data_IF_494306080681
#
_entry.id   IF_494306080681
#
_cell.length_a   1.000
_cell.length_b   1.000
_cell.length_c   1.000
_cell.angle_alpha   90.00
_cell.angle_beta   90.00
_cell.angle_gamma   90.00
#
_symmetry.space_group_name_H-M   'P 1'
#
loop_
_entity.id
_entity.type
_entity.pdbx_description
1 polymer ?
#
# COMPACT_ATOMS: atom_id res chain seq x y z
N UNK A 1 -10.08 -8.99 7.25
CA UNK A 1 -10.75 -7.36 7.81
C UNK A 1 -9.22 -6.62 7.94
N UNK A 2 -9.29 -5.27 6.46
CA UNK A 2 -8.56 -4.77 6.28
C UNK A 2 -7.99 -3.88 7.68
N UNK A 3 -6.47 -3.45 8.35
CA UNK A 3 -6.53 -2.62 9.11
C UNK A 3 -6.79 -1.22 9.03
N UNK A 4 -7.37 -1.26 10.06
CA UNK A 4 -8.21 0.58 10.47
C UNK A 4 -7.26 1.82 10.54
N UNK A 5 -6.12 1.26 10.86
CA UNK A 5 -5.35 2.60 10.43
C UNK A 5 -5.18 3.21 9.38
N UNK A 6 -5.62 4.88 9.91
CA UNK A 6 -5.60 5.63 8.61
C UNK A 6 -4.47 6.66 8.80
N UNK A 7 -3.43 7.19 7.72
CA UNK A 7 -2.37 8.09 8.55
C UNK A 7 -2.82 9.29 6.97
N UNK A 8 -2.62 10.50 7.74
CA UNK A 8 -2.56 11.85 6.81
C UNK A 8 -1.10 11.97 6.26
N UNK A 9 -0.80 12.22 5.31
CA UNK A 9 0.41 11.94 4.29
C UNK A 9 1.43 13.41 4.35
N UNK A 10 2.04 13.52 5.03
CA UNK A 10 2.58 15.21 5.26
C UNK A 10 3.15 15.55 3.82
N UNK A 11 2.35 17.08 3.79
CA UNK A 11 2.94 17.58 2.47
C UNK A 11 4.30 17.55 1.64
N UNK A 12 5.50 17.30 2.55
CA UNK A 12 6.67 17.11 1.79
C UNK A 12 6.33 15.95 0.93
N UNK A 13 6.65 14.73 1.52
CA UNK A 13 6.03 13.60 1.24
C UNK A 13 5.31 13.91 -0.17
N UNK A 14 3.58 14.11 0.36
CA UNK A 14 3.15 14.23 -0.96
C UNK A 14 3.57 14.87 -1.90
N UNK A 15 4.41 16.04 -2.04
CA UNK A 15 4.60 16.91 -3.14
C UNK A 15 6.45 15.74 -3.78
N UNK A 16 6.57 14.87 -2.85
CA UNK A 16 7.88 14.39 -3.27
C UNK A 16 7.56 13.46 -4.03
N UNK A 17 5.98 12.35 -3.33
CA UNK A 17 5.50 11.16 -4.30
C UNK A 17 4.92 12.28 -5.47
N UNK A 18 4.50 12.79 -5.98
CA UNK A 18 3.88 13.79 -7.34
C UNK A 18 5.24 13.56 -8.27
N UNK A 19 6.40 13.86 -7.81
CA UNK A 19 7.50 14.28 -8.49
C UNK A 19 8.42 13.14 -8.53
N UNK A 20 8.35 12.02 -8.04
CA UNK A 20 8.18 10.70 -8.24
C UNK A 20 7.70 10.39 -9.44
N UNK A 21 6.98 9.89 -8.87
CA UNK A 21 5.60 9.28 -10.29
C UNK A 21 4.93 9.93 -11.47
N UNK A 22 5.19 11.01 -11.25
CA UNK A 22 5.15 12.16 -12.16
C UNK A 22 3.24 11.65 -12.43
N UNK A 23 2.65 11.10 -11.48
CA UNK A 23 0.94 11.27 -11.11
C UNK A 23 0.62 13.04 -10.88
N UNK A 24 -0.58 13.37 -11.40
CA UNK A 24 -1.18 14.32 -11.22
C UNK A 24 -1.79 14.77 -10.01
N UNK A 25 -2.38 13.71 -9.30
CA UNK A 25 -2.80 13.56 -8.17
C UNK A 25 -2.36 12.39 -6.96
N UNK A 26 -2.11 12.73 -6.12
CA UNK A 26 -1.68 11.94 -4.53
C UNK A 26 -3.41 11.89 -3.54
N UNK A 27 -3.01 11.12 -2.94
CA UNK A 27 -4.13 10.98 -1.71
C UNK A 27 -3.49 11.59 -0.53
N UNK A 28 -4.57 12.55 0.17
CA UNK A 28 -4.03 13.22 1.27
C UNK A 28 -4.08 12.66 2.34
N UNK A 29 -4.30 11.26 2.65
CA UNK A 29 -4.37 10.42 3.43
C UNK A 29 -4.87 8.79 2.62
N UNK A 30 -4.10 7.86 3.72
CA UNK A 30 -4.01 6.85 3.27
C UNK A 30 -4.37 5.60 4.43
N UNK A 31 -5.81 5.01 4.08
CA UNK A 31 -5.87 3.92 4.85
C UNK A 31 -4.15 2.58 4.37
N UNK A 32 -3.78 1.99 5.58
CA UNK A 32 -3.27 0.73 5.70
C UNK A 32 -3.89 -0.31 4.67
N UNK A 33 -3.32 -0.74 3.55
CA UNK A 33 -3.74 -2.21 2.94
C UNK A 33 -3.54 -3.54 3.62
N UNK A 34 -2.74 -3.19 4.89
CA UNK A 34 -2.60 -5.11 5.44
C UNK A 34 -3.82 -5.33 5.90
N UNK A 35 -3.80 -6.69 5.91
CA UNK A 35 -4.89 -7.51 6.98
C UNK A 35 -5.01 -6.30 8.35
N UNK A 36 -5.42 -6.85 9.54
CA UNK A 36 -5.34 -6.38 10.83
C UNK A 36 -4.09 -6.93 11.28
N UNK A 37 -2.90 -5.87 11.70
CA UNK A 37 -1.74 -6.71 12.45
C UNK A 37 -1.56 -5.84 13.33
N UNK A 38 -0.20 -5.72 13.74
CA UNK A 38 0.61 -4.65 14.70
C UNK A 38 1.79 -4.36 14.02
N UNK A 39 2.54 -3.39 14.17
CA UNK A 39 3.56 -2.77 13.62
C UNK A 39 3.64 -1.99 12.79
N UNK A 40 4.13 -1.93 11.56
CA UNK A 40 4.69 -1.22 10.65
C UNK A 40 3.12 -1.04 9.41
N UNK A 41 2.71 -0.26 9.19
CA UNK A 41 1.79 0.30 8.07
C UNK A 41 2.18 0.49 7.03
N UNK A 42 1.45 0.13 6.01
CA UNK A 42 1.50 0.58 4.73
C UNK A 42 0.50 1.03 3.35
N UNK A 43 0.31 2.01 3.20
CA UNK A 43 -0.33 2.64 2.35
C UNK A 43 0.07 2.98 0.99
N UNK A 44 -1.00 2.56 -0.09
CA UNK A 44 -0.98 2.51 -1.32
C UNK A 44 -1.15 4.16 -1.49
N UNK A 45 -0.22 5.24 -2.28
CA UNK A 45 -0.36 6.54 -2.54
C UNK A 45 -0.47 6.66 -4.31
N UNK A 46 0.21 5.95 -4.88
CA UNK A 46 0.21 6.01 -6.51
C UNK A 46 1.14 4.48 -7.04
N UNK A 47 0.38 4.18 -8.32
CA UNK A 47 1.47 3.12 -9.20
C UNK A 47 2.35 4.39 -9.45
N UNK A 48 3.63 3.47 -9.89
CA UNK A 48 4.76 4.72 -10.52
C UNK A 48 4.91 3.90 -12.00
N UNK A 49 5.41 5.10 -12.99
CA UNK A 49 5.83 4.95 -14.58
C UNK A 49 6.62 3.68 -14.36
N UNK A 50 7.21 3.02 -13.52
CA UNK A 50 8.03 1.61 -13.49
C UNK A 50 7.24 0.33 -13.34
N UNK A 51 6.83 -0.15 -14.85
CA UNK A 51 6.10 -1.31 -14.66
C UNK A 51 6.90 -2.18 -13.84
N UNK A 52 5.46 -3.09 -12.69
CA UNK A 52 5.93 -3.56 -11.62
C UNK A 52 6.89 -3.38 -10.10
N UNK A 53 5.93 -2.02 -10.24
CA UNK A 53 5.92 -1.11 -9.12
C UNK A 53 5.61 0.05 -8.58
N UNK A 54 5.19 0.29 -6.83
CA UNK A 54 3.92 1.05 -6.57
C UNK A 54 4.22 2.07 -5.28
N UNK A 55 4.37 3.35 -5.31
CA UNK A 55 5.15 4.20 -4.27
C UNK A 55 4.02 3.98 -3.03
N UNK A 56 4.69 4.12 -2.23
CA UNK A 56 3.88 3.63 -0.75
C UNK A 56 4.32 4.91 0.08
N UNK A 57 3.50 4.77 1.58
CA UNK A 57 3.65 5.24 2.64
C UNK A 57 3.81 4.35 3.42
N UNK A 58 5.26 4.37 4.47
CA UNK A 58 5.45 3.63 5.12
C UNK A 58 5.41 4.69 6.12
N UNK A 59 4.39 4.13 7.71
CA UNK A 59 4.67 4.34 9.02
C UNK A 59 4.89 3.49 10.18
N UNK A 60 5.37 3.95 10.95
CA UNK A 60 4.86 3.53 12.56
C UNK A 60 4.63 4.57 13.50
N UNK A 61 3.76 4.10 14.26
CA UNK A 61 3.09 5.45 15.28
C UNK A 61 2.97 6.54 15.10
N UNK A 62 2.94 7.70 15.12
CA UNK A 62 2.38 9.11 15.19
C UNK A 62 3.30 10.10 14.41
N UNK A 63 4.56 9.94 14.09
CA UNK A 63 5.41 10.68 13.77
C UNK A 63 6.52 10.85 12.95
N UNK A 64 6.37 9.48 12.52
CA UNK A 64 7.37 8.85 11.14
C UNK A 64 6.94 8.34 10.31
N UNK A 65 6.71 9.13 8.98
CA UNK A 65 6.21 8.12 7.65
C UNK A 65 6.97 8.68 6.98
N UNK A 66 7.55 7.91 6.02
CA UNK A 66 8.43 7.83 4.51
C UNK A 66 7.86 7.08 3.37
N UNK A 67 8.34 7.67 2.01
CA UNK A 67 7.91 6.92 0.97
C UNK A 67 9.08 5.93 1.00
N UNK A 68 8.05 4.86 0.22
CA UNK A 68 8.87 3.92 -0.45
C UNK A 68 8.34 2.98 -1.58
N UNK A 69 9.39 2.51 -2.69
CA UNK A 69 9.05 2.36 -3.65
C UNK A 69 9.05 0.80 -3.59
N UNK A 70 8.04 -0.03 -3.80
CA UNK A 70 7.92 -1.45 -3.63
C UNK A 70 7.61 -2.13 -4.75
N UNK A 71 8.20 -3.23 -4.76
CA UNK A 71 7.65 -4.06 -6.12
C UNK A 71 6.15 -4.69 -5.96
N UNK A 72 5.43 -4.90 -6.90
CA UNK A 72 4.07 -5.77 -6.76
C UNK A 72 4.64 -6.71 -6.53
N UNK A 73 3.22 -7.48 -5.76
CA UNK A 73 3.27 -9.09 -5.47
C UNK A 73 3.31 -10.18 -6.62
N UNK A 74 4.25 -10.80 -6.88
CA UNK A 74 4.07 -11.94 -8.07
C UNK A 74 3.15 -12.87 -7.98
N UNK A 75 2.01 -12.72 -6.87
CA UNK A 75 1.00 -13.86 -6.81
C UNK A 75 -0.24 -13.06 -8.02
N UNK A 76 0.21 -13.55 -9.36
CA UNK A 76 -0.82 -13.49 -10.51
C UNK A 76 -1.77 -14.11 -10.67
N UNK A 77 -1.54 -15.60 -9.26
CA UNK A 77 -2.77 -16.44 -9.48
C UNK A 77 -3.61 -16.03 -8.78
N UNK A 78 -5.19 -15.57 -9.38
CA UNK A 78 -6.47 -14.84 -8.36
C UNK A 78 -6.80 -15.80 -7.40
N UNK A 79 -7.01 -14.83 -6.30
CA UNK A 79 -8.07 -15.62 -5.18
C UNK A 79 -9.48 -16.21 -6.06
N UNK A 80 -10.44 -16.74 -5.43
CA UNK A 80 -12.09 -17.21 -5.84
C UNK A 80 -12.25 -16.26 -6.97
N UNK A 81 -12.57 -15.07 -6.90
CA UNK A 81 -12.76 -14.26 -7.88
C UNK A 81 -12.19 -13.25 -8.84
N UNK A 82 -11.06 -14.45 -9.61
CA UNK A 82 -9.96 -13.82 -10.75
C UNK A 82 -9.15 -12.35 -10.32
N UNK A 83 -8.98 -11.83 -9.37
CA UNK A 83 -8.31 -10.58 -9.18
C UNK A 83 -6.96 -11.32 -8.56
N UNK A 84 -5.55 -10.36 -8.99
CA UNK A 84 -4.45 -11.11 -8.50
C UNK A 84 -4.37 -10.16 -7.25
N UNK A 85 -2.85 -10.32 -6.44
CA UNK A 85 -2.84 -9.72 -5.29
C UNK A 85 -2.03 -8.13 -5.60
N UNK A 86 -3.39 -7.00 -4.58
CA UNK A 86 -2.65 -5.39 -5.20
C UNK A 86 -1.69 -5.32 -3.88
N UNK A 87 -1.13 -5.37 -3.37
CA UNK A 87 0.06 -5.46 -2.74
C UNK A 87 1.33 -5.70 -2.84
N UNK A 88 2.54 -5.34 -2.05
CA UNK A 88 3.92 -5.15 -2.40
C UNK A 88 4.55 -7.09 -2.45
N UNK A 89 5.60 -6.85 -2.94
CA UNK A 89 6.41 -8.20 -2.77
C UNK A 89 6.62 -8.29 -1.53
N UNK A 90 6.25 -9.37 -0.43
CA UNK A 90 7.03 -9.44 0.45
C UNK A 90 6.34 -9.03 1.50
N UNK A 91 5.23 -8.77 1.39
CA UNK A 91 4.34 -8.50 2.55
C UNK A 91 4.05 -9.45 3.93
N UNK A 92 3.60 -9.70 4.81
CA UNK A 92 3.69 -10.87 5.28
C UNK A 92 2.65 -11.20 6.18
N UNK A 93 1.60 -10.54 5.77
CA UNK A 93 -0.25 -11.07 5.69
C UNK A 93 -0.27 -11.73 4.55
N UNK A 94 -1.90 -12.69 4.97
CA UNK A 94 -2.84 -13.19 4.18
C UNK A 94 -2.86 -12.37 3.28
N UNK A 95 -2.69 -12.90 1.82
CA UNK A 95 -3.90 -12.26 0.26
C UNK A 95 -5.11 -11.68 1.31
N UNK A 96 -5.31 -10.63 0.68
CA UNK A 96 -6.68 -10.22 0.95
C UNK A 96 -8.05 -10.52 0.62
N UNK A 97 -7.94 -11.96 -0.49
CA UNK A 97 -8.91 -12.84 -0.91
C UNK A 97 -8.85 -14.42 0.14
N UNK A 98 -7.98 -14.19 1.06
CA UNK A 98 -7.78 -15.29 1.55
C UNK A 98 -8.84 -15.00 3.17
N UNK A 99 -8.92 -13.51 3.10
CA UNK A 99 -9.70 -13.05 4.09
C UNK A 99 -10.72 -13.37 4.25
N UNK A 100 -11.53 -13.02 2.73
CA UNK A 100 -12.74 -12.95 2.10
C UNK A 100 -13.45 -14.36 2.97
N UNK A 101 -12.58 -15.38 2.51
CA UNK A 101 -13.39 -16.83 2.21
C UNK A 101 -13.62 -17.52 4.09
N UNK A 102 -13.28 -16.24 5.08
CA UNK A 102 -13.53 -16.81 6.45
C UNK A 102 -15.22 -16.29 6.80
N UNK A 103 -16.14 -15.89 6.08
CA UNK A 103 -17.15 -15.38 6.39
C UNK A 103 -18.56 -16.15 6.22
#
# INVERSE_FOLDING_TARGET
>A
MRCAHWRRVPIDLAREALEKSGATYVDRAVQCQLSAHEGEHFGLLTDTCAYGTALWLRWQGTDEAELVVLPDCPVVAPGPDGEGCCLFAGHAEQHTWEDALKG
#
